data_IF_342766347912
#
_entry.id   IF_342766347912
#
_cell.length_a   1.000
_cell.length_b   1.000
_cell.length_c   1.000
_cell.angle_alpha   90.00
_cell.angle_beta   90.00
_cell.angle_gamma   90.00
#
_symmetry.space_group_name_H-M   'P 1'
#
loop_
_entity.id
_entity.type
_entity.pdbx_description
1 polymer ?
#
# COMPACT_ATOMS: atom_id res chain seq x y z
N UNK A 1 -8.51 -10.78 1.92
CA UNK A 1 -9.05 -9.93 1.93
C UNK A 1 -8.94 -8.67 0.65
N UNK A 2 -9.51 -8.38 -0.13
CA UNK A 2 -8.96 -7.44 -1.77
C UNK A 2 -9.33 -6.10 -1.13
N UNK A 3 -8.92 -5.09 -1.70
CA UNK A 3 -9.29 -4.01 -1.38
C UNK A 3 -9.73 -3.07 -2.65
N UNK A 4 -11.67 -3.39 -3.71
CA UNK A 4 -11.34 -2.40 -4.28
C UNK A 4 -11.39 -0.89 -4.56
N UNK A 5 -11.24 -0.15 -5.35
CA UNK A 5 -11.09 1.35 -5.00
C UNK A 5 -12.33 1.65 -4.34
N UNK A 6 -13.05 1.08 -5.18
CA UNK A 6 -15.01 1.96 -4.68
C UNK A 6 -14.98 1.86 -3.26
N UNK A 7 -14.73 0.81 -2.66
CA UNK A 7 -14.46 0.60 -1.37
C UNK A 7 -13.90 1.02 -0.52
N UNK A 8 -12.98 1.80 -0.94
CA UNK A 8 -12.14 2.81 -0.08
C UNK A 8 -12.57 4.63 0.34
N UNK A 9 -12.71 4.83 0.85
CA UNK A 9 -13.22 6.39 1.66
C UNK A 9 -12.05 6.99 1.42
N UNK A 10 -11.60 7.78 0.66
CA UNK A 10 -10.49 8.29 -0.29
C UNK A 10 -10.39 10.00 0.85
N UNK A 11 -8.72 10.10 1.11
CA UNK A 11 -8.50 11.18 1.65
C UNK A 11 -7.80 12.05 0.79
N UNK A 12 -6.93 11.56 0.82
CA UNK A 12 -5.51 12.03 -0.82
C UNK A 12 -5.10 11.07 -1.40
N UNK A 13 -5.02 11.33 -3.08
CA UNK A 13 -4.45 10.53 -3.98
C UNK A 13 -3.59 11.34 -4.45
N UNK A 14 -2.57 10.42 -5.31
CA UNK A 14 -1.43 11.59 -6.19
C UNK A 14 -0.27 10.26 -5.59
N UNK A 15 0.96 11.28 -6.21
CA UNK A 15 2.25 11.50 -6.22
C UNK A 15 2.74 12.02 -5.09
N UNK A 16 3.64 11.55 -4.28
CA UNK A 16 4.26 12.33 -2.99
C UNK A 16 5.68 11.67 -2.51
N UNK A 17 6.69 11.87 -2.34
CA UNK A 17 8.23 12.22 -2.43
C UNK A 17 8.58 10.53 -1.94
N UNK A 18 7.80 9.79 -1.09
CA UNK A 18 7.60 8.47 -0.44
C UNK A 18 7.23 7.73 -1.91
N UNK A 19 6.37 8.11 -3.04
CA UNK A 19 5.87 7.16 -3.89
C UNK A 19 6.62 6.57 -4.72
N UNK A 20 7.35 5.53 -4.83
CA UNK A 20 7.80 4.99 -5.82
C UNK A 20 7.69 5.18 -7.42
N UNK A 21 8.74 5.25 -8.26
CA UNK A 21 8.65 5.75 -9.94
C UNK A 21 7.79 5.17 -10.35
N UNK A 22 6.42 5.74 -11.64
CA UNK A 22 5.53 4.96 -12.07
C UNK A 22 4.47 4.70 -11.43
N UNK A 23 4.13 4.61 -9.71
CA UNK A 23 3.14 4.29 -8.90
C UNK A 23 2.86 6.39 -8.35
N UNK A 24 1.47 5.80 -7.90
CA UNK A 24 0.46 6.82 -7.77
C UNK A 24 -0.06 6.15 -6.12
N UNK A 25 -0.59 6.79 -5.07
CA UNK A 25 -0.98 6.41 -3.86
C UNK A 25 -2.28 6.94 -3.68
N UNK A 26 -2.92 6.39 -2.70
CA UNK A 26 -4.44 6.87 -2.64
C UNK A 26 -4.19 6.59 -1.17
N UNK A 27 -4.61 7.62 0.01
CA UNK A 27 -4.44 7.29 1.38
C UNK A 27 -6.08 7.74 1.72
N UNK A 28 -6.37 6.76 2.48
CA UNK A 28 -7.70 6.20 3.13
C UNK A 28 -8.00 5.09 3.51
N UNK A 29 -9.48 5.27 4.15
CA UNK A 29 -10.14 3.80 4.85
C UNK A 29 -10.40 3.09 4.05
N UNK A 30 -9.56 1.68 4.24
CA UNK A 30 -10.14 0.48 3.56
C UNK A 30 -11.24 -0.18 4.31
N UNK A 31 -12.04 -1.26 3.48
CA UNK A 31 -13.29 -2.04 3.79
C UNK A 31 -13.14 -2.48 5.28
N UNK A 32 -12.04 -2.49 6.03
CA UNK A 32 -11.72 -3.21 7.16
C UNK A 32 -11.96 -2.25 8.60
N UNK A 33 -12.22 -0.67 7.89
CA UNK A 33 -12.13 0.60 8.86
C UNK A 33 -10.45 1.04 9.31
N UNK A 34 -9.70 0.44 8.79
CA UNK A 34 -8.45 0.51 8.63
C UNK A 34 -7.73 1.84 8.04
N UNK A 35 -6.90 2.92 8.40
CA UNK A 35 -6.57 3.43 7.69
C UNK A 35 -5.26 2.88 7.18
N UNK A 36 -5.02 3.09 5.17
CA UNK A 36 -4.14 2.70 4.90
C UNK A 36 -3.76 3.27 3.76
N UNK A 37 -2.33 3.33 3.24
CA UNK A 37 -1.56 3.57 2.42
C UNK A 37 -1.83 2.83 0.74
N UNK A 38 -2.66 2.86 -0.32
CA UNK A 38 -2.52 2.10 -1.26
C UNK A 38 -1.72 2.55 -2.60
N UNK A 39 -0.72 1.71 -2.62
CA UNK A 39 -0.21 1.73 -3.67
C UNK A 39 -0.37 1.37 -5.15
N UNK A 40 -0.63 2.02 -6.62
CA UNK A 40 -1.21 1.63 -7.24
C UNK A 40 0.08 1.86 -8.56
N UNK A 41 -0.24 0.92 -8.99
CA UNK A 41 1.06 1.04 -10.51
C UNK A 41 0.19 1.73 -11.83
N UNK A 42 1.00 2.95 -12.52
CA UNK A 42 0.13 3.82 -13.08
C UNK A 42 0.18 5.21 -12.83
N UNK A 43 -0.09 6.13 -13.66
CA UNK A 43 -0.55 7.46 -13.34
C UNK A 43 -1.96 7.67 -12.23
N UNK A 44 -2.53 6.93 -12.51
CA UNK A 44 -3.87 7.02 -11.37
C UNK A 44 -4.32 5.44 -10.88
N UNK A 45 -5.17 5.43 -9.84
CA UNK A 45 -5.35 4.45 -9.00
C UNK A 45 -6.26 3.73 -10.03
N UNK A 46 -6.24 2.29 -10.04
CA UNK A 46 -7.47 2.02 -10.55
C UNK A 46 -7.11 0.30 -10.09
N UNK A 47 -8.15 -0.76 -9.79
CA UNK A 47 -8.21 -1.92 -9.52
C UNK A 47 -6.77 -2.99 -10.04
N UNK A 48 -6.81 -3.10 -11.40
CA UNK A 48 -5.95 -4.07 -12.22
C UNK A 48 -4.48 -3.56 -11.51
N UNK A 49 -4.00 -2.02 -11.08
CA UNK A 49 -3.16 -1.72 -11.09
C UNK A 49 -2.84 -1.82 -9.45
N UNK A 50 -3.64 -1.97 -9.14
CA UNK A 50 -2.72 -2.58 -7.17
C UNK A 50 -1.92 -3.18 -6.89
N UNK A 51 -0.80 -2.53 -6.65
CA UNK A 51 0.70 -2.90 -5.63
C UNK A 51 0.07 -3.61 -4.26
N UNK A 52 -0.39 -3.18 -3.86
CA UNK A 52 -0.99 -3.35 -2.27
C UNK A 52 -1.12 -2.28 -1.66
N UNK A 53 -1.07 -2.73 0.32
CA UNK A 53 -1.35 -1.41 0.85
C UNK A 53 -0.52 -1.61 2.17
N UNK A 54 -0.45 -0.69 2.52
CA UNK A 54 0.43 -0.76 3.96
C UNK A 54 -0.51 0.19 4.81
N UNK A 55 -1.20 -0.61 6.04
CA UNK A 55 -2.04 -0.01 7.25
C UNK A 55 -0.97 0.91 7.80
N UNK A 56 -1.21 2.15 8.45
CA UNK A 56 -0.88 3.06 8.45
C UNK A 56 -1.22 3.09 10.48
N UNK A 57 0.23 3.23 11.01
CA UNK A 57 -0.19 2.55 12.58
C UNK A 57 -1.01 4.19 13.58
N UNK A 58 -1.25 3.59 14.40
CA UNK A 58 -1.85 4.83 15.49
C UNK A 58 -0.25 5.10 15.81
N UNK A 59 -0.40 6.44 16.03
CA UNK A 59 1.13 7.48 16.63
C UNK A 59 1.80 6.97 17.29
N UNK A 60 0.90 6.14 18.86
CA UNK A 60 1.93 5.33 20.00
C UNK A 60 2.43 4.01 18.97
N UNK A 61 2.52 3.33 18.13
CA UNK A 61 2.48 2.09 17.61
C UNK A 61 3.78 2.29 16.66
N UNK A 62 4.08 3.46 16.41
CA UNK A 62 5.24 4.21 15.46
C UNK A 62 5.84 4.50 16.67
N UNK A 63 5.82 5.13 17.78
CA UNK A 63 6.90 5.75 18.55
C UNK A 63 7.12 3.90 19.34
N UNK A 64 6.59 3.05 19.58
CA UNK A 64 6.66 2.10 19.85
C UNK A 64 7.90 0.94 18.94
N UNK A 65 7.73 1.65 18.03
CA UNK A 65 8.74 0.92 16.71
C UNK A 65 8.37 -0.50 16.72
N UNK A 66 6.39 -0.57 16.19
CA UNK A 66 6.35 -1.68 15.51
C UNK A 66 6.16 -1.87 14.36
N UNK A 67 6.09 -2.93 13.42
CA UNK A 67 6.98 -2.84 12.26
C UNK A 67 5.44 -2.88 11.47
N UNK A 68 5.48 -2.09 9.90
CA UNK A 68 4.35 -1.58 9.30
C UNK A 68 3.33 -3.01 8.97
N UNK A 69 2.23 -3.08 9.11
CA UNK A 69 1.16 -3.51 8.41
C UNK A 69 1.13 -3.87 7.21
N UNK A 70 1.64 -4.59 5.75
CA UNK A 70 1.28 -4.92 4.81
C UNK A 70 0.48 -5.75 4.01
N UNK A 71 0.30 -5.34 3.24
CA UNK A 71 -1.33 -6.88 2.17
C UNK A 71 -0.60 -6.25 0.99
N UNK A 72 -0.13 -7.37 0.27
CA UNK A 72 -0.32 -7.50 -1.34
C UNK A 72 -1.63 -7.35 -1.99
N UNK A 73 -1.88 -7.50 -2.94
CA UNK A 73 -2.95 -7.15 -4.15
C UNK A 73 -4.34 -8.24 -3.83
N UNK A 74 -4.06 -8.90 -3.31
CA UNK A 74 -4.60 -10.83 -2.84
C UNK A 74 -5.33 -10.65 -2.01
N UNK A 75 -4.41 -9.59 -0.93
CA UNK A 75 -4.57 -9.65 0.13
C UNK A 75 -3.81 -10.46 1.43
N UNK A 76 -2.96 -11.24 0.77
CA UNK A 76 -2.12 -11.80 1.65
C UNK A 76 -1.27 -11.29 2.45
N UNK A 77 -1.02 -11.25 3.98
CA UNK A 77 0.12 -10.52 4.40
C UNK A 77 1.18 -10.50 3.90
N UNK A 78 1.97 -9.50 3.34
CA UNK A 78 3.69 -8.86 3.59
C UNK A 78 3.97 -8.57 5.05
N UNK A 79 5.34 -9.45 5.47
CA UNK A 79 6.18 -9.51 5.92
C UNK A 79 7.14 -8.11 5.72
N UNK A 80 7.13 -7.11 7.26
CA UNK A 80 7.72 -6.19 7.16
C UNK A 80 9.04 -6.68 7.36
N UNK A 81 9.61 -5.76 6.70
CA UNK A 81 11.11 -5.76 6.55
C UNK A 81 11.81 -4.51 7.13
N UNK A 82 11.14 -3.74 7.47
CA UNK A 82 11.71 -2.10 7.81
C UNK A 82 10.20 -1.67 8.38
N UNK A 83 10.69 -0.66 9.41
CA UNK A 83 10.31 0.51 10.12
C UNK A 83 9.76 1.65 9.20
N UNK A 84 10.03 1.40 8.07
CA UNK A 84 10.17 2.80 6.79
C UNK A 84 8.55 2.60 6.29
N UNK A 85 8.03 3.36 5.91
CA UNK A 85 6.03 3.46 5.31
C UNK A 85 7.09 3.41 4.20
N UNK A 86 8.15 5.00 3.40
CA UNK A 86 8.76 4.79 2.08
C UNK A 86 9.35 3.20 1.40
N UNK A 87 10.10 2.73 2.13
CA UNK A 87 10.89 1.18 2.31
C UNK A 87 9.62 -0.08 1.80
N UNK A 88 8.72 0.11 2.73
CA UNK A 88 7.71 -1.10 2.92
C UNK A 88 7.10 -0.84 1.63
N UNK A 89 6.69 0.85 0.83
CA UNK A 89 5.87 0.88 -0.20
C UNK A 89 6.62 0.28 -1.76
N UNK A 90 8.09 0.63 -1.62
CA UNK A 90 8.89 0.38 -2.46
C UNK A 90 9.31 -1.09 -2.77
N UNK A 91 9.15 -1.68 -1.25
CA UNK A 91 8.82 -3.43 -1.60
C UNK A 91 7.42 -4.28 -2.39
N UNK A 92 6.47 -3.63 -2.11
CA UNK A 92 5.00 -3.49 -2.82
C UNK A 92 4.84 -3.68 -4.01
N UNK A 93 6.07 -2.42 -4.55
CA UNK A 93 6.13 -2.52 -5.91
C UNK A 93 7.04 -3.39 -6.56
N UNK A 94 8.35 -4.17 -5.76
CA UNK A 94 8.94 -4.58 -6.17
C UNK A 94 8.15 -6.14 -6.41
N UNK A 95 7.45 -6.61 -5.91
CA UNK A 95 6.64 -7.77 -5.37
C UNK A 95 5.32 -7.72 -6.45
N UNK A 96 5.42 -7.01 -6.71
CA UNK A 96 3.77 -6.86 -7.95
C UNK A 96 4.39 -6.32 -9.46
N UNK A 97 5.72 -6.02 -9.24
CA UNK A 97 6.30 -6.27 -10.41
C UNK A 97 6.79 -7.48 -11.19
N UNK A 98 7.19 -7.89 -10.03
CA UNK A 98 7.98 -9.84 -9.74
C UNK A 98 6.75 -10.81 -10.25
N UNK A 99 5.22 -10.47 -9.73
CA UNK A 99 3.96 -11.20 -10.12
C UNK A 99 3.55 -10.92 -10.92
N UNK A 100 3.75 -9.87 -11.78
CA UNK A 100 3.41 -9.48 -13.26
C UNK A 100 4.77 -9.96 -14.53
N UNK A 101 5.49 -10.61 -14.11
CA UNK A 101 6.53 -11.04 -14.88
C UNK A 101 6.93 -12.80 -14.85
N UNK A 102 5.70 -12.98 -13.53
CA UNK A 102 5.45 -14.50 -13.91
C UNK A 102 4.91 -15.26 -14.82
N UNK A 103 5.26 -16.50 -15.69
CA UNK A 103 4.67 -16.90 -16.68
C UNK A 103 3.34 -17.17 -16.60
#
# INVERSE_FOLDING_TARGET
MIFPLADIDIYQQGVTEITPPGHCLVTGIGPDGLLRMFLYHGPAPADAGLCGSVVLPKPDLLIAGHPFTARAPDGARVPSKTQSPELMLAHLAELAAAARKAP
#
